data_IF_607327929877
#
_entry.id   IF_607327929877
#
_cell.length_a   1.000
_cell.length_b   1.000
_cell.length_c   1.000
_cell.angle_alpha   90.00
_cell.angle_beta   90.00
_cell.angle_gamma   90.00
#
_symmetry.space_group_name_H-M   'P 1'
#
loop_
_entity.id
_entity.type
_entity.pdbx_description
1 polymer ?
#
# COMPACT_ATOMS: atom_id res chain seq x y z
N UNK A 1 18.88 -0.02 -1.91
CA UNK A 1 19.05 0.68 -0.81
C UNK A 1 19.72 1.95 -1.47
N UNK A 2 19.86 2.07 -2.85
CA UNK A 2 20.85 3.63 -3.48
C UNK A 2 19.89 4.05 -4.38
N UNK A 3 18.75 3.59 -4.72
CA UNK A 3 17.54 5.21 -4.70
C UNK A 3 16.87 5.25 -3.99
N UNK A 4 16.69 4.99 -2.41
CA UNK A 4 15.88 5.30 -1.54
C UNK A 4 16.65 6.58 -0.63
N UNK A 5 17.89 6.50 -1.31
CA UNK A 5 18.84 8.05 -1.31
C UNK A 5 18.33 8.96 -1.62
N UNK A 6 18.23 8.45 -3.15
CA UNK A 6 18.23 9.87 -3.95
C UNK A 6 16.85 10.64 -3.87
N UNK A 7 15.82 9.89 -3.32
CA UNK A 7 14.59 9.88 -3.35
C UNK A 7 14.76 11.33 -2.17
N UNK A 8 15.33 11.00 -1.01
CA UNK A 8 15.54 11.51 0.51
C UNK A 8 16.02 12.89 -0.01
N UNK A 9 17.56 13.24 -1.06
CA UNK A 9 17.74 14.44 -1.23
C UNK A 9 16.79 15.32 -2.04
N UNK A 10 16.11 14.77 -2.96
CA UNK A 10 15.66 15.67 -3.47
C UNK A 10 14.82 16.48 -2.67
N UNK A 11 14.01 16.16 -1.47
CA UNK A 11 12.75 16.73 -0.89
C UNK A 11 13.36 17.51 0.28
N UNK A 12 14.63 17.73 0.32
CA UNK A 12 15.58 18.45 0.98
C UNK A 12 16.67 19.43 0.35
N UNK A 13 16.38 19.42 -1.04
CA UNK A 13 16.87 20.70 -2.16
C UNK A 13 15.26 21.47 -2.12
N UNK A 14 14.51 21.25 -2.09
CA UNK A 14 13.28 21.89 -2.46
C UNK A 14 12.96 22.92 -1.08
N UNK A 15 13.39 22.75 0.34
CA UNK A 15 13.05 23.83 0.70
C UNK A 15 14.40 24.45 1.20
N UNK A 16 15.74 24.41 0.30
CA UNK A 16 17.10 25.01 0.90
C UNK A 16 17.29 26.44 0.84
N UNK A 17 16.21 26.76 -0.30
CA UNK A 17 16.31 28.45 -1.71
C UNK A 17 15.52 29.58 -0.81
N UNK A 18 15.10 29.67 0.53
CA UNK A 18 14.58 30.90 1.13
C UNK A 18 15.51 31.55 2.02
N UNK A 19 16.01 32.54 1.80
CA UNK A 19 17.07 33.59 2.25
C UNK A 19 18.55 33.57 1.66
N UNK A 20 18.99 34.12 0.67
CA UNK A 20 19.71 35.50 0.48
C UNK A 20 19.55 37.04 1.16
N UNK A 21 19.84 37.25 1.88
CA UNK A 21 20.44 39.10 1.59
C UNK A 21 19.63 39.86 3.01
N UNK A 22 20.29 39.67 3.71
CA UNK A 22 20.10 41.17 4.68
C UNK A 22 21.45 41.54 5.78
N UNK A 23 22.62 41.66 5.22
CA UNK A 23 24.10 42.01 5.24
C UNK A 23 23.79 43.26 5.27
N UNK A 24 23.57 44.25 6.02
CA UNK A 24 23.58 45.58 6.77
C UNK A 24 23.76 45.43 8.66
N UNK A 25 24.33 46.15 9.33
CA UNK A 25 24.58 46.43 10.54
C UNK A 25 23.64 46.97 11.09
N UNK A 26 24.14 46.92 12.88
CA UNK A 26 23.34 46.34 13.39
C UNK A 26 22.12 46.89 14.56
N UNK A 27 21.02 46.95 15.00
CA UNK A 27 20.62 47.03 15.57
C UNK A 27 19.20 46.75 16.86
N UNK A 28 19.12 46.43 18.06
CA UNK A 28 17.79 45.82 18.96
C UNK A 28 18.31 44.31 19.11
N UNK A 29 19.09 44.60 20.47
CA UNK A 29 18.88 42.72 21.30
C UNK A 29 17.87 42.87 21.94
N UNK A 30 16.54 42.76 21.78
CA UNK A 30 15.60 42.54 22.46
C UNK A 30 14.54 41.36 21.86
N UNK A 31 14.70 40.60 20.34
CA UNK A 31 14.15 39.71 20.03
C UNK A 31 15.05 38.34 20.34
N UNK A 32 16.22 37.93 20.39
CA UNK A 32 17.11 36.90 20.43
C UNK A 32 16.51 35.85 21.50
N UNK A 33 15.86 36.53 22.87
CA UNK A 33 15.56 35.30 24.11
C UNK A 33 14.07 35.03 23.46
N UNK A 34 13.68 35.58 22.68
CA UNK A 34 11.49 34.87 22.43
C UNK A 34 12.48 33.88 21.46
N UNK A 35 12.87 34.06 20.31
CA UNK A 35 13.39 32.69 19.44
C UNK A 35 13.91 31.57 19.73
N UNK A 36 15.15 31.92 20.78
CA UNK A 36 15.82 30.46 21.12
C UNK A 36 14.72 29.70 22.26
N UNK A 37 14.26 30.51 22.50
CA UNK A 37 12.58 28.89 23.47
C UNK A 37 11.52 28.52 22.65
N UNK A 38 11.54 29.62 21.47
CA UNK A 38 10.55 28.62 20.32
C UNK A 38 11.32 27.65 20.04
N UNK A 39 12.90 27.78 19.00
CA UNK A 39 13.92 27.17 18.52
C UNK A 39 13.75 25.64 19.67
N UNK A 40 14.05 25.89 20.95
CA UNK A 40 14.22 24.27 21.41
C UNK A 40 13.34 23.89 21.87
N UNK A 41 11.70 24.22 21.64
CA UNK A 41 10.54 23.87 22.08
C UNK A 41 10.38 23.17 20.78
N UNK A 42 10.85 23.34 19.30
CA UNK A 42 10.16 22.79 18.15
C UNK A 42 11.50 21.60 18.08
N UNK A 43 12.58 21.29 18.64
CA UNK A 43 13.81 20.43 18.33
C UNK A 43 13.66 19.26 19.79
N UNK A 44 12.56 19.59 20.71
CA UNK A 44 12.27 18.46 21.71
C UNK A 44 11.31 17.81 20.96
N UNK A 45 9.86 18.25 20.64
CA UNK A 45 8.91 17.68 20.05
C UNK A 45 9.48 16.97 18.46
N UNK A 46 10.34 17.31 18.01
CA UNK A 46 11.05 16.53 16.50
C UNK A 46 11.80 15.57 16.86
N UNK A 47 11.95 15.33 17.77
CA UNK A 47 13.17 13.74 18.83
C UNK A 47 12.27 12.92 19.32
N UNK A 48 11.00 13.29 19.99
CA UNK A 48 9.89 12.71 20.26
C UNK A 48 9.69 11.36 18.86
N UNK A 49 8.91 12.45 17.86
CA UNK A 49 8.25 11.75 16.65
C UNK A 49 8.85 10.88 16.17
N UNK A 50 10.64 11.42 15.79
CA UNK A 50 11.42 10.27 15.54
C UNK A 50 11.83 9.29 16.02
N UNK A 51 12.23 8.93 17.35
CA UNK A 51 12.22 7.58 18.30
C UNK A 51 10.81 6.91 17.78
N UNK A 52 9.39 7.40 17.97
CA UNK A 52 8.25 6.74 17.65
C UNK A 52 8.27 5.97 16.34
N UNK A 53 8.69 6.75 15.41
CA UNK A 53 8.79 5.88 13.69
C UNK A 53 9.47 4.97 14.18
N UNK A 54 10.87 5.25 14.42
CA UNK A 54 11.59 4.35 14.55
C UNK A 54 11.26 3.15 15.36
N UNK A 55 11.07 2.68 16.64
CA UNK A 55 10.11 1.79 17.12
C UNK A 55 9.50 1.03 16.45
N UNK A 56 8.49 1.56 15.64
CA UNK A 56 7.30 0.98 15.00
C UNK A 56 8.40 0.56 13.72
N UNK A 57 8.85 0.99 13.09
CA UNK A 57 10.06 0.51 11.71
C UNK A 57 10.83 -0.41 12.04
N UNK A 58 11.08 -1.00 14.00
CA UNK A 58 11.87 -2.36 14.08
C UNK A 58 10.33 -3.49 14.61
N UNK A 59 9.53 -2.58 14.95
CA UNK A 59 8.62 -4.29 15.43
C UNK A 59 8.37 -5.09 13.89
N UNK A 60 7.64 -3.83 13.13
CA UNK A 60 7.12 -4.45 12.18
C UNK A 60 8.18 -5.59 10.94
N UNK A 61 9.26 -4.96 11.33
CA UNK A 61 10.67 -6.39 10.77
C UNK A 61 10.56 -7.34 11.45
N UNK A 62 10.39 -7.10 12.76
CA UNK A 62 10.47 -8.51 13.46
C UNK A 62 8.98 -9.89 13.13
N UNK A 63 7.90 -8.42 12.80
CA UNK A 63 7.08 -9.80 12.69
C UNK A 63 7.13 -10.37 11.45
N UNK A 64 7.47 -9.61 9.84
CA UNK A 64 8.07 -10.43 9.21
C UNK A 64 8.95 -11.43 9.19
N UNK A 65 10.08 -11.47 9.65
CA UNK A 65 11.04 -12.40 9.73
C UNK A 65 10.17 -13.56 10.57
N UNK A 66 9.41 -13.32 11.75
CA UNK A 66 8.69 -14.19 12.30
C UNK A 66 8.05 -15.25 11.36
N UNK A 67 7.04 -14.61 10.76
CA UNK A 67 5.91 -15.15 10.19
C UNK A 67 6.82 -15.93 8.69
N UNK A 68 7.75 -15.97 8.12
CA UNK A 68 8.75 -16.61 7.29
C UNK A 68 9.53 -17.45 7.57
N UNK A 69 9.56 -17.62 8.85
CA UNK A 69 9.94 -19.17 9.79
C UNK A 69 9.37 -20.13 9.66
N UNK A 70 8.08 -19.53 10.51
CA UNK A 70 6.74 -19.88 10.82
C UNK A 70 6.29 -21.01 9.35
N UNK A 71 6.31 -20.34 8.40
CA UNK A 71 6.16 -20.92 7.24
C UNK A 71 6.65 -21.77 6.63
N UNK A 72 7.89 -21.93 6.79
CA UNK A 72 8.81 -23.19 6.29
C UNK A 72 9.04 -24.03 7.14
N UNK A 73 8.64 -23.71 8.37
CA UNK A 73 8.31 -25.26 9.22
C UNK A 73 7.39 -25.96 9.43
N UNK A 74 5.96 -25.31 8.54
CA UNK A 74 4.96 -25.61 8.40
C UNK A 74 5.00 -26.61 6.73
N UNK A 75 5.60 -25.76 5.83
CA UNK A 75 5.75 -26.75 4.40
C UNK A 75 6.77 -27.99 4.47
N UNK A 76 7.80 -27.83 5.76
CA UNK A 76 8.56 -29.33 5.76
C UNK A 76 7.74 -30.49 6.22
N UNK A 77 7.11 -29.94 7.49
CA UNK A 77 6.31 -30.76 8.55
C UNK A 77 5.01 -31.61 7.05
N UNK A 78 4.31 -30.96 6.32
CA UNK A 78 3.44 -31.22 5.42
C UNK A 78 3.86 -31.81 4.39
N UNK A 79 5.60 -32.14 4.07
CA UNK A 79 6.14 -32.88 3.18
C UNK A 79 6.45 -34.01 3.42
N UNK A 80 6.93 -34.44 4.78
CA UNK A 80 7.59 -35.49 5.65
C UNK A 80 6.26 -36.61 5.94
N UNK A 81 5.20 -36.27 6.07
CA UNK A 81 3.87 -36.87 6.01
C UNK A 81 3.42 -36.96 4.89
N UNK A 82 3.54 -36.69 3.57
CA UNK A 82 3.18 -36.79 2.58
C UNK A 82 3.74 -37.72 1.39
N UNK A 83 5.08 -38.48 2.32
CA UNK A 83 5.95 -39.80 1.57
C UNK A 83 5.87 -40.66 2.22
N UNK A 84 5.21 -40.97 3.77
CA UNK A 84 4.91 -42.33 3.99
C UNK A 84 3.65 -42.91 3.63
N UNK A 85 2.74 -42.17 2.67
CA UNK A 85 1.25 -42.90 2.13
C UNK A 85 1.27 -43.35 0.89
N UNK A 86 2.24 -43.41 0.07
CA UNK A 86 2.46 -44.13 -0.83
C UNK A 86 2.47 -45.55 -1.91
N UNK A 87 1.60 -46.39 -0.93
CA UNK A 87 1.57 -47.82 -1.51
C UNK A 87 0.19 -48.39 -1.38
N UNK A 88 -0.58 -47.66 -1.44
CA UNK A 88 -2.29 -48.78 -1.42
C UNK A 88 -2.93 -47.53 -2.24
N UNK A 89 -3.73 -48.09 -3.53
CA UNK A 89 -4.67 -47.60 -4.11
C UNK A 89 -5.30 -46.18 -4.47
N UNK A 90 -5.38 -46.16 -5.41
CA UNK A 90 -6.35 -44.95 -5.75
C UNK A 90 -7.72 -44.86 -5.00
N UNK A 91 -8.16 -44.97 -3.85
CA UNK A 91 -9.61 -44.73 -3.50
C UNK A 91 -9.37 -43.48 -2.87
N UNK A 92 -10.63 -42.42 -3.49
CA UNK A 92 -11.06 -41.65 -2.68
C UNK A 92 -11.90 -41.73 -1.97
N UNK A 93 -11.16 -41.99 -0.70
CA UNK A 93 -12.12 -42.31 0.45
C UNK A 93 -11.23 -42.69 1.77
N UNK A 94 -9.85 -42.33 1.73
CA UNK A 94 -9.38 -42.09 3.15
C UNK A 94 -9.54 -41.16 4.09
N UNK A 95 -10.17 -41.80 5.21
CA UNK A 95 -10.69 -40.08 6.28
C UNK A 95 -9.71 -39.30 6.36
N UNK A 96 -10.36 -38.30 6.39
CA UNK A 96 -10.47 -37.39 7.34
C UNK A 96 -11.31 -37.29 8.38
N UNK A 97 -10.82 -37.13 9.61
CA UNK A 97 -11.53 -37.23 11.16
C UNK A 97 -12.39 -38.53 11.03
N UNK A 98 -12.05 -39.99 11.09
CA UNK A 98 -13.33 -40.88 10.90
C UNK A 98 -14.50 -41.10 10.62
N UNK A 99 -14.68 -40.51 9.47
CA UNK A 99 -15.84 -40.32 8.65
C UNK A 99 -15.06 -41.21 7.04
N UNK A 100 -15.83 -42.43 6.62
CA UNK A 100 -15.87 -43.31 5.77
C UNK A 100 -16.78 -43.02 5.07
N UNK A 101 -16.45 -43.99 3.40
CA UNK A 101 -17.85 -43.84 2.55
C UNK A 101 -18.54 -42.21 2.39
N UNK A 102 -19.84 -42.93 2.25
CA UNK A 102 -20.73 -41.82 1.97
C UNK A 102 -20.74 -40.81 2.87
N UNK A 103 -20.26 -40.61 4.32
CA UNK A 103 -20.59 -39.81 5.22
C UNK A 103 -19.24 -38.88 4.59
N UNK A 104 -18.32 -39.46 4.43
CA UNK A 104 -16.91 -38.89 3.87
C UNK A 104 -17.57 -37.87 2.47
N UNK A 105 -18.30 -38.28 1.60
CA UNK A 105 -18.32 -38.22 0.28
C UNK A 105 -19.18 -36.48 0.39
N UNK A 106 -20.58 -37.01 1.80
CA UNK A 106 -21.37 -36.00 2.05
C UNK A 106 -20.50 -34.82 2.44
N UNK A 107 -19.63 -34.72 3.21
CA UNK A 107 -19.21 -33.86 4.26
C UNK A 107 -18.10 -32.97 2.98
N UNK A 108 -17.23 -34.27 2.49
CA UNK A 108 -16.53 -33.14 1.20
C UNK A 108 -17.08 -32.70 0.26
N UNK A 109 -18.37 -32.89 -0.02
CA UNK A 109 -19.07 -32.06 -1.18
C UNK A 109 -19.53 -30.78 0.21
N UNK A 110 -20.08 -30.83 1.19
CA UNK A 110 -20.41 -29.71 2.06
C UNK A 110 -19.75 -28.86 2.31
N UNK A 111 -18.62 -29.59 1.95
CA UNK A 111 -17.15 -28.29 2.10
C UNK A 111 -16.64 -27.84 1.11
N UNK A 112 -16.77 -28.68 0.25
CA UNK A 112 -17.02 -28.01 -1.41
C UNK A 112 -17.60 -26.76 -1.83
N UNK A 113 -18.79 -26.73 -1.18
CA UNK A 113 -20.13 -25.52 -1.63
C UNK A 113 -19.66 -24.72 -0.45
N UNK A 114 -19.26 -24.92 0.72
CA UNK A 114 -19.16 -23.83 1.49
C UNK A 114 -18.01 -23.19 1.33
N UNK A 115 -16.37 -23.73 0.77
CA UNK A 115 -15.76 -23.10 0.07
C UNK A 115 -16.18 -22.26 -1.00
N UNK A 116 -16.48 -22.71 -1.63
CA UNK A 116 -17.28 -22.13 -3.17
C UNK A 116 -17.98 -20.65 -2.77
N UNK A 117 -18.76 -20.59 -2.05
CA UNK A 117 -19.78 -20.09 -1.63
C UNK A 117 -18.88 -18.55 -0.75
N UNK A 118 -17.50 -19.34 0.23
CA UNK A 118 -16.96 -18.14 0.86
C UNK A 118 -16.00 -17.85 -0.55
N UNK A 119 -15.29 -18.17 -1.25
CA UNK A 119 -14.85 -17.50 -2.26
C UNK A 119 -15.25 -16.56 -3.23
N UNK A 120 -16.84 -17.02 -3.28
CA UNK A 120 -17.52 -16.10 -4.05
C UNK A 120 -17.55 -14.78 -3.41
N UNK A 121 -17.96 -14.87 -2.29
CA UNK A 121 -18.25 -13.97 -1.59
C UNK A 121 -16.77 -12.52 -1.05
N UNK A 122 -15.74 -13.45 -1.12
CA UNK A 122 -14.59 -12.88 -0.87
C UNK A 122 -14.05 -12.28 -2.33
N UNK A 123 -14.59 -12.56 -3.71
CA UNK A 123 -14.10 -12.29 -5.10
C UNK A 123 -15.16 -10.87 -4.98
N UNK A 124 -16.49 -11.10 -4.67
CA UNK A 124 -17.04 -10.30 -4.24
C UNK A 124 -17.02 -8.79 -4.09
N UNK A 125 -16.07 -9.05 -2.63
CA UNK A 125 -16.11 -7.66 -1.71
C UNK A 125 -14.40 -7.24 -2.18
N UNK A 126 -14.10 -7.87 -2.79
CA UNK A 126 -12.71 -7.59 -3.67
C UNK A 126 -13.19 -6.92 -4.78
N UNK A 127 -14.08 -7.21 -5.33
CA UNK A 127 -14.51 -6.35 -6.54
C UNK A 127 -15.24 -5.17 -6.09
N UNK A 128 -15.70 -5.34 -5.61
CA UNK A 128 -16.21 -3.28 -4.30
C UNK A 128 -15.32 -2.57 -4.38
N UNK A 129 -14.63 -3.13 -3.20
CA UNK A 129 -13.25 -2.35 -2.37
C UNK A 129 -12.55 -2.30 -3.74
N UNK A 130 -11.97 -2.85 -5.01
CA UNK A 130 -11.78 -2.39 -6.65
C UNK A 130 -12.79 -1.03 -7.05
N UNK A 131 -13.40 -1.50 -7.18
CA UNK A 131 -14.52 -0.03 -8.07
C UNK A 131 -14.47 1.42 -7.13
N UNK A 132 -14.86 1.06 -5.54
CA UNK A 132 -14.35 2.01 -4.45
C UNK A 132 -13.28 3.07 -5.18
N UNK A 133 -12.12 2.16 -4.63
CA UNK A 133 -10.56 2.89 -5.14
C UNK A 133 -10.69 3.43 -6.43
N UNK A 134 -11.42 2.72 -7.12
CA UNK A 134 -11.11 3.05 -8.77
C UNK A 134 -11.83 4.77 -9.02
N UNK A 135 -13.32 4.42 -8.73
CA UNK A 135 -13.86 5.50 -8.15
C UNK A 135 -13.55 6.89 -7.70
N UNK A 136 -12.40 6.51 -6.20
CA UNK A 136 -11.58 7.45 -5.35
C UNK A 136 -10.55 8.19 -6.21
N UNK A 137 -10.15 6.97 -7.36
CA UNK A 137 -8.58 8.06 -7.81
C UNK A 137 -9.18 8.94 -9.09
N UNK A 138 -10.30 8.33 -9.79
CA UNK A 138 -10.83 9.00 -11.01
C UNK A 138 -11.20 10.70 -10.30
N UNK A 139 -11.51 10.17 -9.53
CA UNK A 139 -12.11 11.59 -8.82
C UNK A 139 -11.03 12.74 -8.31
N UNK A 140 -10.41 12.41 -8.02
CA UNK A 140 -8.95 13.07 -7.27
C UNK A 140 -8.14 13.40 -8.94
N UNK A 141 -8.23 12.36 -9.78
CA UNK A 141 -7.37 12.93 -11.09
C UNK A 141 -8.17 14.17 -11.72
N UNK A 142 -9.55 13.87 -11.84
CA UNK A 142 -10.32 14.99 -12.15
C UNK A 142 -9.81 16.36 -11.27
N UNK A 143 -10.01 16.23 -10.05
CA UNK A 143 -9.53 17.41 -8.96
C UNK A 143 -8.38 18.39 -9.64
N UNK A 144 -7.32 16.94 -9.65
CA UNK A 144 -6.32 17.53 -9.56
C UNK A 144 -5.99 18.30 -11.24
N UNK A 145 -6.18 17.57 -11.73
CA UNK A 145 -6.26 18.35 -13.53
C UNK A 145 -6.97 19.32 -13.76
N UNK A 146 -8.14 20.22 -13.13
CA UNK A 146 -9.23 21.13 -12.47
C UNK A 146 -8.20 22.06 -11.82
N UNK A 147 -7.76 21.54 -10.94
CA UNK A 147 -6.44 22.55 -10.25
C UNK A 147 -5.46 23.09 -11.09
N UNK A 148 -5.22 22.31 -11.70
CA UNK A 148 -3.46 22.12 -12.24
C UNK A 148 -4.32 23.54 -13.71
N UNK A 149 -5.24 23.12 -14.25
CA UNK A 149 -5.98 24.28 -15.43
C UNK A 149 -6.02 25.34 -14.91
N UNK A 150 -6.60 25.19 -13.66
CA UNK A 150 -6.94 27.00 -12.73
C UNK A 150 -5.74 27.49 -12.57
N UNK A 151 -4.07 26.92 -12.31
CA UNK A 151 -3.04 27.58 -11.74
C UNK A 151 -2.55 27.82 -12.90
N UNK A 152 -2.67 26.89 -13.99
CA UNK A 152 -1.98 27.82 -15.67
C UNK A 152 -2.85 28.95 -15.76
N UNK A 153 -4.31 29.25 -15.55
CA UNK A 153 -5.12 30.08 -15.84
C UNK A 153 -4.36 31.62 -15.37
N UNK A 154 -3.93 31.39 -13.70
CA UNK A 154 -3.73 32.00 -12.74
C UNK A 154 -2.14 33.01 -12.90
N UNK A 155 -1.43 32.35 -14.12
CA UNK A 155 -0.03 32.55 -14.27
C UNK A 155 0.70 32.09 -13.23
N UNK A 156 -0.28 30.88 -12.44
CA UNK A 156 1.41 30.37 -11.21
C UNK A 156 2.15 29.30 -11.59
N UNK A 157 2.50 28.70 -12.84
CA UNK A 157 2.83 27.48 -13.13
C UNK A 157 2.99 28.40 -14.78
N UNK A 158 4.90 27.80 -15.12
CA UNK A 158 4.95 27.89 -16.46
C UNK A 158 4.65 26.81 -17.44
N UNK A 159 4.57 27.11 -18.46
CA UNK A 159 3.60 26.21 -19.56
C UNK A 159 4.78 24.72 -19.48
N UNK A 160 6.07 24.81 -19.42
CA UNK A 160 7.00 23.47 -19.17
C UNK A 160 6.33 22.71 -17.84
N UNK A 161 6.15 23.06 -16.83
CA UNK A 161 5.50 22.54 -15.56
C UNK A 161 4.07 22.17 -15.66
N UNK A 162 3.54 22.99 -16.26
CA UNK A 162 1.63 22.37 -16.56
C UNK A 162 2.04 21.24 -17.27
N UNK A 163 2.88 21.00 -19.32
CA UNK A 163 3.06 19.88 -19.23
C UNK A 163 3.44 18.75 -18.58
N UNK A 164 4.59 18.60 -17.85
CA UNK A 164 4.93 18.19 -17.13
C UNK A 164 4.01 17.40 -15.88
N UNK A 165 3.35 17.96 -15.21
CA UNK A 165 2.45 17.68 -14.30
C UNK A 165 1.11 16.95 -15.00
N UNK A 166 0.81 17.36 -16.33
CA UNK A 166 -0.25 16.91 -17.05
C UNK A 166 0.02 15.45 -17.44
N UNK A 167 1.17 15.31 -17.95
CA UNK A 167 1.81 13.73 -18.54
C UNK A 167 1.73 12.82 -17.32
N UNK A 168 2.17 13.57 -15.97
CA UNK A 168 2.16 12.48 -14.80
C UNK A 168 0.68 11.93 -14.50
N UNK A 169 -0.29 13.18 -14.61
CA UNK A 169 -1.74 12.82 -14.03
C UNK A 169 -2.33 11.80 -15.59
N UNK A 170 -1.96 11.94 -16.61
CA UNK A 170 -2.27 11.09 -17.91
C UNK A 170 -1.55 9.78 -17.66
N UNK A 171 -0.99 9.83 -16.87
CA UNK A 171 -0.59 8.42 -16.53
C UNK A 171 -0.88 7.36 -15.40
N UNK A 172 -1.81 8.57 -14.68
CA UNK A 172 -2.57 7.57 -13.72
C UNK A 172 -3.79 7.73 -14.26
N UNK A 173 -4.08 8.72 -15.12
CA UNK A 173 -5.59 8.15 -15.31
C UNK A 173 -5.62 6.92 -16.21
N UNK A 174 -4.51 6.42 -16.91
CA UNK A 174 -4.38 5.43 -17.63
C UNK A 174 -4.50 4.06 -17.03
N UNK A 175 -3.52 4.36 -15.43
CA UNK A 175 -3.63 3.20 -14.79
C UNK A 175 -4.69 3.05 -13.89
N UNK A 176 -6.05 3.78 -13.74
CA UNK A 176 -6.94 4.17 -13.28
C UNK A 176 -8.33 3.53 -14.16
N UNK A 177 -8.15 3.45 -15.28
CA UNK A 177 -8.76 3.10 -16.31
C UNK A 177 -8.56 1.72 -16.72
N UNK A 178 -6.85 0.83 -16.56
CA UNK A 178 -6.50 -0.33 -16.35
C UNK A 178 -7.73 -1.27 -15.14
N UNK A 179 -6.93 -0.55 -14.09
CA UNK A 179 -7.56 -0.68 -12.72
C UNK A 179 -9.28 -1.23 -13.18
N UNK A 180 -10.23 0.07 -14.01
CA UNK A 180 -11.66 -0.30 -14.41
C UNK A 180 -11.83 -1.34 -14.89
N UNK A 181 -11.24 -1.39 -16.14
CA UNK A 181 -10.95 -2.84 -17.30
C UNK A 181 -10.87 -4.19 -16.62
N UNK A 182 -9.65 -4.28 -15.44
CA UNK A 182 -10.22 -5.34 -14.49
C UNK A 182 -10.88 -5.74 -13.51
N UNK A 183 -11.67 -4.81 -13.11
CA UNK A 183 -12.72 -4.63 -12.18
C UNK A 183 -13.98 -5.02 -13.05
N UNK A 184 -13.98 -4.93 -14.77
CA UNK A 184 -15.01 -5.20 -15.38
C UNK A 184 -14.94 -6.45 -15.89
N UNK A 185 -13.70 -7.12 -16.67
CA UNK A 185 -13.55 -8.47 -16.31
C UNK A 185 -13.66 -9.29 -15.35
N UNK A 186 -13.34 -8.78 -13.86
CA UNK A 186 -13.90 -9.63 -13.09
C UNK A 186 -15.49 -9.88 -13.04
N UNK A 187 -16.21 -8.79 -12.91
CA UNK A 187 -17.54 -8.77 -13.24
C UNK A 187 -18.05 -9.82 -14.37
N UNK A 188 -17.76 -9.61 -15.52
CA UNK A 188 -18.30 -10.67 -16.64
C UNK A 188 -17.95 -12.17 -15.97
N UNK A 189 -16.94 -12.60 -15.80
CA UNK A 189 -16.42 -13.41 -15.06
C UNK A 189 -17.43 -14.19 -13.91
N UNK A 190 -18.28 -13.81 -12.99
CA UNK A 190 -18.93 -13.82 -12.23
C UNK A 190 -20.47 -14.30 -13.05
N UNK A 191 -20.50 -12.94 -14.22
CA UNK A 191 -21.60 -13.83 -14.70
C UNK A 191 -22.07 -14.99 -15.65
N UNK A 192 -20.77 -15.17 -16.29
CA UNK A 192 -20.52 -16.48 -16.64
C UNK A 192 -20.11 -17.62 -15.98
#
# INVERSE_FOLDING_TARGET
MKNSIKVLFIIAFLFGCITIGFAQKPEQAGKKEKVEKKIKKEKKELNEDVEEVVKEKKQKKQKKQKKEKVEKKIKKEKKEKSEKVEKEGNSFGKDKYGLEGKAYGQERARQAKLNKEEKTKEFEATLEKGKEKANKAREKVKEVKDNLKAQKSQGRITDKEYNDKLERIEAIEKETDSLEQKIEKGKKLRKS
#
